data_IF_598367700445
#
_entry.id   IF_598367700445
#
_cell.length_a   1.000
_cell.length_b   1.000
_cell.length_c   1.000
_cell.angle_alpha   90.00
_cell.angle_beta   90.00
_cell.angle_gamma   90.00
#
_symmetry.space_group_name_H-M   'P 1'
#
loop_
_entity.id
_entity.type
_entity.pdbx_description
1 polymer ?
#
# COMPACT_ATOMS: atom_id res chain seq x y z
N UNK A 1 -1.65 23.20 -4.61
CA UNK A 1 0.01 23.15 -4.91
C UNK A 1 0.38 23.50 -6.37
N UNK A 2 1.22 24.48 -6.38
CA UNK A 2 1.30 25.33 -7.80
C UNK A 2 2.13 23.67 -8.61
N UNK A 3 1.36 24.12 -9.80
CA UNK A 3 2.08 22.78 -10.82
C UNK A 3 3.44 23.05 -11.33
N UNK A 4 3.57 24.28 -11.32
CA UNK A 4 5.07 24.68 -12.06
C UNK A 4 6.55 24.55 -10.94
N UNK A 5 6.01 24.45 -9.64
CA UNK A 5 6.94 24.11 -8.18
C UNK A 5 6.98 22.50 -8.49
N UNK A 6 6.11 21.65 -8.53
CA UNK A 6 6.35 19.90 -8.80
C UNK A 6 7.04 19.55 -10.35
N UNK A 7 7.00 20.32 -11.27
CA UNK A 7 7.56 20.36 -12.02
C UNK A 7 8.83 20.37 -12.26
N UNK A 8 9.29 21.30 -11.43
CA UNK A 8 10.72 21.81 -11.07
C UNK A 8 11.37 21.06 -10.51
N UNK A 9 10.48 20.66 -8.69
CA UNK A 9 11.25 19.23 -8.50
C UNK A 9 11.32 18.18 -8.95
N UNK A 10 10.72 17.99 -10.11
CA UNK A 10 10.97 16.33 -10.41
C UNK A 10 12.00 16.91 -11.16
N UNK A 11 12.49 17.77 -12.34
CA UNK A 11 13.32 18.13 -12.84
C UNK A 11 14.62 17.99 -12.34
N UNK A 12 14.38 19.12 -10.70
CA UNK A 12 15.64 18.49 -10.08
C UNK A 12 15.86 17.48 -9.16
N UNK A 13 15.17 16.68 -9.20
CA UNK A 13 15.38 15.11 -8.87
C UNK A 13 14.99 15.04 -7.21
N UNK A 14 14.41 16.42 -6.88
CA UNK A 14 14.08 16.73 -5.62
C UNK A 14 13.09 15.89 -4.73
N UNK A 15 12.53 14.82 -5.85
CA UNK A 15 11.10 14.10 -5.38
C UNK A 15 11.00 12.88 -6.48
N UNK A 16 10.70 11.95 -6.57
CA UNK A 16 10.24 10.56 -7.55
C UNK A 16 9.09 10.58 -7.72
N UNK A 17 8.15 10.89 -6.91
CA UNK A 17 6.67 10.82 -7.11
C UNK A 17 5.58 12.05 -6.35
N UNK A 18 4.79 12.15 -6.43
CA UNK A 18 3.65 12.51 -5.85
C UNK A 18 2.61 11.63 -5.14
N UNK A 19 2.25 12.28 -4.16
CA UNK A 19 1.36 11.32 -3.25
C UNK A 19 -0.32 12.29 -2.97
N UNK A 20 -0.89 11.94 -3.25
CA UNK A 20 -2.50 12.24 -3.14
C UNK A 20 -3.35 11.47 -1.65
N UNK A 21 -3.34 12.35 -0.66
CA UNK A 21 -4.41 12.11 0.35
C UNK A 21 -5.71 12.36 0.20
N UNK A 22 -6.66 11.72 0.12
CA UNK A 22 -8.47 12.03 0.44
C UNK A 22 -8.19 12.93 1.74
N UNK A 23 -8.64 14.31 2.05
CA UNK A 23 -8.94 14.75 3.13
C UNK A 23 -9.41 13.90 4.16
N UNK A 24 -8.53 13.68 5.59
CA UNK A 24 -9.41 13.19 6.50
C UNK A 24 -9.31 11.05 6.18
N UNK A 25 -8.55 10.93 5.19
CA UNK A 25 -8.51 9.50 5.19
C UNK A 25 -7.74 8.35 5.81
N UNK A 26 -6.55 9.10 6.35
CA UNK A 26 -5.55 8.67 7.60
C UNK A 26 -5.00 9.18 8.22
N UNK A 27 -3.72 8.89 8.75
CA UNK A 27 -2.95 9.72 9.77
C UNK A 27 -2.36 10.48 9.01
N UNK A 28 -2.41 11.82 9.36
CA UNK A 28 -2.12 13.24 9.15
C UNK A 28 -2.67 14.08 7.61
N UNK A 29 -3.50 13.41 7.81
CA UNK A 29 -4.37 13.58 6.50
C UNK A 29 -5.49 14.78 6.06
N UNK A 30 -5.01 15.32 7.54
CA UNK A 30 -6.36 16.39 7.70
C UNK A 30 -5.87 17.57 6.49
N UNK A 31 -5.32 17.85 6.30
CA UNK A 31 -5.01 18.84 4.97
C UNK A 31 -4.58 18.47 3.50
N UNK A 32 -5.51 17.03 3.24
CA UNK A 32 -5.73 16.39 1.78
C UNK A 32 -6.65 17.18 1.31
N UNK A 33 -6.61 16.24 0.02
CA UNK A 33 -7.36 17.17 -1.00
C UNK A 33 -9.30 16.72 -0.83
N UNK A 34 -9.95 18.11 -0.91
CA UNK A 34 -10.95 17.58 -0.82
C UNK A 34 -11.93 17.68 -1.93
N UNK A 35 -11.46 17.93 -3.25
CA UNK A 35 -12.39 17.69 -4.53
C UNK A 35 -11.42 17.79 -5.37
N UNK A 36 -10.72 16.22 -5.53
CA UNK A 36 -10.02 15.92 -6.50
C UNK A 36 -9.96 16.55 -7.93
N UNK A 37 -10.93 17.11 -8.48
CA UNK A 37 -11.12 17.50 -9.84
C UNK A 37 -10.27 19.27 -9.74
N UNK A 38 -10.41 19.66 -8.47
CA UNK A 38 -9.37 20.80 -8.19
C UNK A 38 -7.76 20.58 -8.25
N UNK A 39 -7.75 18.93 -8.74
CA UNK A 39 -6.14 18.86 -9.11
C UNK A 39 -5.77 18.72 -10.25
N UNK A 40 -7.03 18.70 -11.08
CA UNK A 40 -6.72 18.32 -12.94
C UNK A 40 -5.65 19.06 -13.08
N UNK A 41 -5.56 20.32 -13.01
CA UNK A 41 -4.28 21.08 -13.74
C UNK A 41 -2.91 20.59 -13.02
N UNK A 42 -2.55 20.37 -12.00
CA UNK A 42 -1.81 19.12 -11.26
C UNK A 42 -1.78 18.06 -11.83
N UNK A 43 -2.71 17.24 -12.41
CA UNK A 43 -2.63 16.40 -12.91
C UNK A 43 -1.90 15.85 -14.10
N UNK A 44 -2.47 17.22 -14.79
CA UNK A 44 -2.48 17.12 -16.73
C UNK A 44 -0.59 17.96 -16.47
N UNK A 45 -0.16 18.04 -15.49
CA UNK A 45 1.23 18.19 -15.31
C UNK A 45 2.22 17.64 -15.19
N UNK A 46 1.77 16.61 -14.01
CA UNK A 46 1.98 15.67 -13.90
C UNK A 46 2.71 14.78 -14.92
N UNK A 47 1.70 14.19 -16.03
CA UNK A 47 0.73 13.50 -16.96
C UNK A 47 2.42 14.06 -18.19
N UNK A 48 2.37 15.36 -17.99
CA UNK A 48 3.29 15.72 -19.47
C UNK A 48 4.62 15.82 -18.84
N UNK A 49 5.23 15.97 -17.21
CA UNK A 49 6.71 15.66 -17.00
C UNK A 49 6.76 14.74 -16.69
N UNK A 50 5.94 13.44 -16.83
CA UNK A 50 5.88 11.76 -16.39
C UNK A 50 6.35 11.83 -15.10
N UNK A 51 5.74 12.10 -13.90
CA UNK A 51 5.63 12.29 -13.00
C UNK A 51 4.52 11.11 -12.20
N UNK A 52 5.36 10.30 -11.60
CA UNK A 52 4.15 9.57 -10.97
C UNK A 52 3.64 9.98 -9.97
N UNK A 53 2.06 9.41 -10.07
CA UNK A 53 0.66 9.76 -9.25
C UNK A 53 1.03 8.32 -8.32
N UNK A 54 1.21 8.55 -7.27
CA UNK A 54 0.54 7.75 -6.03
C UNK A 54 -0.60 8.31 -5.04
N UNK A 55 -1.38 6.93 -4.78
CA UNK A 55 -2.81 7.44 -4.24
C UNK A 55 -3.53 6.44 -3.20
N UNK A 56 -3.71 7.02 -2.11
CA UNK A 56 -4.50 6.52 -1.10
C UNK A 56 -5.69 6.73 -1.75
N UNK A 57 -6.23 5.36 -1.99
CA UNK A 57 -7.76 5.39 -3.09
C UNK A 57 -8.83 5.14 -2.14
N UNK A 58 -9.16 5.81 -0.82
CA UNK A 58 -10.61 5.76 -0.33
C UNK A 58 -10.89 7.16 -0.20
N UNK A 59 -12.41 7.19 -0.40
CA UNK A 59 -13.43 8.41 -0.32
C UNK A 59 -13.71 8.41 1.44
N UNK A 60 -13.71 9.80 2.28
CA UNK A 60 -13.81 10.21 3.45
C UNK A 60 -14.96 10.59 4.27
N UNK A 61 -16.06 10.44 2.98
CA UNK A 61 -17.61 10.56 3.22
C UNK A 61 -17.81 9.75 4.45
N UNK A 62 -18.74 10.83 5.41
CA UNK A 62 -19.34 9.99 6.68
C UNK A 62 -20.37 8.92 6.75
N UNK A 63 -21.08 9.00 5.81
CA UNK A 63 -22.08 8.09 5.28
C UNK A 63 -21.56 6.81 4.69
N UNK A 64 -20.50 6.69 4.17
CA UNK A 64 -19.49 6.11 3.86
C UNK A 64 -19.16 4.81 4.50
N UNK A 65 -19.60 3.02 4.52
CA UNK A 65 -19.14 2.44 5.66
C UNK A 65 -17.75 2.18 5.15
N UNK A 66 -16.46 1.91 6.00
CA UNK A 66 -15.15 2.01 5.97
C UNK A 66 -14.41 0.70 5.05
N UNK A 67 -15.81 0.02 4.91
CA UNK A 67 -15.34 -1.29 3.72
C UNK A 67 -15.71 -1.38 2.36
N UNK A 68 -16.56 -0.08 2.42
CA UNK A 68 -16.75 -0.01 0.62
C UNK A 68 -16.30 1.29 0.21
N UNK A 69 -15.48 2.26 0.85
CA UNK A 69 -14.62 3.60 0.82
C UNK A 69 -13.56 3.11 -0.76
N UNK A 70 -13.07 2.30 -0.51
CA UNK A 70 -11.47 1.95 -1.42
C UNK A 70 -12.59 1.73 -2.66
N UNK A 71 -13.63 0.88 -3.01
CA UNK A 71 -14.51 0.98 -4.07
C UNK A 71 -15.48 1.83 -4.57
N UNK A 72 -15.83 2.73 -3.56
CA UNK A 72 -16.34 3.77 -3.94
C UNK A 72 -15.22 5.18 -4.56
N UNK A 73 -13.87 4.77 -3.90
CA UNK A 73 -13.08 5.52 -4.55
C UNK A 73 -12.56 5.54 -6.34
N UNK A 74 -12.59 3.81 -6.49
CA UNK A 74 -12.92 3.35 -7.88
C UNK A 74 -13.44 4.15 -8.86
N UNK A 75 -14.88 3.92 -8.48
CA UNK A 75 -15.92 4.53 -9.46
C UNK A 75 -16.36 6.21 -9.55
N UNK A 76 -15.93 6.74 -8.15
CA UNK A 76 -16.47 8.14 -8.37
C UNK A 76 -14.68 8.84 -8.73
N UNK A 77 -13.47 8.43 -8.99
CA UNK A 77 -12.58 9.20 -8.81
C UNK A 77 -11.72 8.60 -9.85
N UNK A 78 -11.10 7.54 -9.56
CA UNK A 78 -9.69 6.94 -10.23
C UNK A 78 -9.97 6.38 -11.68
N UNK A 79 -10.95 5.88 -11.89
CA UNK A 79 -11.75 5.54 -13.67
C UNK A 79 -12.11 6.60 -14.16
N UNK A 80 -12.24 7.83 -13.50
CA UNK A 80 -11.91 9.67 -14.30
C UNK A 80 -10.90 10.17 -14.78
N UNK A 81 -9.74 9.81 -13.61
CA UNK A 81 -8.68 10.00 -13.57
C UNK A 81 -7.92 9.59 -14.69
N UNK A 82 -8.12 8.42 -15.02
CA UNK A 82 -7.52 7.31 -15.66
C UNK A 82 -7.89 7.19 -17.22
N UNK A 83 -9.00 8.06 -17.41
CA UNK A 83 -9.52 8.09 -18.70
C UNK A 83 -9.04 9.50 -18.94
N UNK A 84 -9.23 10.87 -18.15
CA UNK A 84 -8.84 12.17 -18.65
C UNK A 84 -7.63 12.14 -18.96
N UNK A 85 -6.56 11.27 -18.47
CA UNK A 85 -4.72 11.65 -18.07
C UNK A 85 -4.54 9.84 -18.71
N UNK A 86 -4.48 9.76 -20.01
CA UNK A 86 -4.42 7.89 -20.44
C UNK A 86 -2.84 8.21 -20.95
N UNK A 87 -2.07 9.44 -20.56
CA UNK A 87 -0.65 9.20 -20.18
C UNK A 87 0.10 8.71 -18.65
N UNK A 88 -0.78 9.37 -17.86
CA UNK A 88 -0.27 9.70 -16.21
C UNK A 88 0.00 8.62 -15.88
N UNK A 89 1.22 8.18 -14.79
CA UNK A 89 1.37 7.33 -14.39
C UNK A 89 0.56 6.87 -12.86
N UNK A 90 0.38 6.09 -12.81
CA UNK A 90 -0.52 5.65 -11.23
C UNK A 90 -0.37 4.82 -10.85
N UNK A 91 0.14 4.67 -9.43
CA UNK A 91 0.00 3.74 -8.72
C UNK A 91 -0.93 3.81 -7.57
N UNK A 92 -1.70 2.74 -7.69
CA UNK A 92 -3.11 2.93 -6.39
C UNK A 92 -2.71 1.95 -5.09
N UNK A 93 -1.71 2.60 -4.75
CA UNK A 93 -1.03 2.26 -2.96
C UNK A 93 -2.03 1.32 -2.23
N UNK A 94 -1.44 0.41 -1.92
CA UNK A 94 -2.10 -0.42 -0.97
C UNK A 94 -3.20 -1.51 -0.87
N UNK A 95 -3.81 -1.56 -1.81
CA UNK A 95 -4.74 -2.43 -2.39
C UNK A 95 -5.32 -3.45 -1.93
N UNK A 96 -6.68 -3.32 -1.24
CA UNK A 96 -7.29 -3.88 -0.15
C UNK A 96 -8.24 -4.94 -0.80
N UNK A 97 -8.67 -4.64 -1.74
CA UNK A 97 -10.08 -5.23 -2.54
C UNK A 97 -9.88 -6.07 -3.61
N UNK A 98 -10.70 -7.08 -4.15
CA UNK A 98 -10.94 -7.71 -5.44
C UNK A 98 -10.95 -6.84 -6.36
N UNK A 99 -12.04 -5.81 -6.29
CA UNK A 99 -12.68 -4.02 -7.23
C UNK A 99 -11.61 -3.95 -7.33
N UNK A 100 -10.53 -3.06 -6.57
CA UNK A 100 -9.17 -2.42 -6.77
C UNK A 100 -8.32 -3.85 -7.68
N UNK A 101 -8.08 -4.83 -7.23
CA UNK A 101 -7.18 -6.27 -8.47
C UNK A 101 -7.96 -6.06 -9.71
N UNK A 102 -9.33 -5.83 -9.35
CA UNK A 102 -9.72 -6.21 -11.83
C UNK A 102 -9.93 -4.87 -11.91
N UNK A 103 -9.83 -3.47 -11.63
CA UNK A 103 -9.61 -2.24 -11.98
C UNK A 103 -8.15 -2.28 -12.45
N UNK A 104 -7.20 -2.70 -11.48
CA UNK A 104 -5.82 -2.78 -12.41
C UNK A 104 -5.70 -3.52 -13.22
N UNK A 105 -6.30 -4.68 -13.13
CA UNK A 105 -5.86 -5.82 -14.46
C UNK A 105 -6.62 -5.11 -16.04
N UNK A 106 -7.57 -4.62 -15.74
CA UNK A 106 -8.33 -4.15 -16.56
C UNK A 106 -7.49 -2.96 -17.47
N UNK A 107 -7.15 -1.79 -16.04
CA UNK A 107 -6.56 -0.74 -16.86
C UNK A 107 -5.37 -0.62 -17.72
N UNK A 108 -4.67 0.16 -18.57
CA UNK A 108 -3.72 0.45 -19.00
C UNK A 108 -2.37 0.39 -18.30
N UNK A 109 -1.14 0.10 -19.36
CA UNK A 109 -0.18 -0.10 -18.49
C UNK A 109 0.49 0.68 -17.74
N UNK A 110 -0.01 2.30 -17.79
CA UNK A 110 0.52 3.45 -16.80
C UNK A 110 -0.40 3.41 -15.68
N UNK A 111 -1.17 2.22 -15.39
CA UNK A 111 -1.64 1.62 -13.80
C UNK A 111 -0.99 0.73 -13.13
N UNK A 112 -0.26 1.04 -12.21
CA UNK A 112 -0.53 -0.16 -10.99
C UNK A 112 -0.18 -0.07 -9.62
N UNK A 113 -0.27 -1.13 -8.68
CA UNK A 113 -0.55 -0.90 -7.50
C UNK A 113 0.87 -1.42 -6.28
N UNK A 114 0.94 -1.68 -5.41
CA UNK A 114 1.11 -2.14 -4.16
C UNK A 114 0.47 -2.75 -3.59
N UNK A 115 0.72 -4.09 -2.78
CA UNK A 115 0.07 -4.77 -2.17
C UNK A 115 0.79 -4.96 -0.50
N UNK A 116 0.61 -4.45 0.34
CA UNK A 116 1.02 -4.88 1.66
C UNK A 116 1.07 -6.23 2.29
N UNK A 117 2.28 -6.30 2.92
CA UNK A 117 2.26 -7.64 3.57
C UNK A 117 0.95 -8.22 4.26
N UNK A 118 0.46 -7.40 5.51
CA UNK A 118 -0.87 -7.47 5.78
C UNK A 118 -1.76 -8.02 4.93
N UNK A 119 -2.17 -7.26 4.27
CA UNK A 119 -3.52 -7.82 3.40
C UNK A 119 -3.23 -8.88 2.65
N UNK A 120 -2.13 -9.34 2.59
CA UNK A 120 -2.05 -10.39 2.26
C UNK A 120 -2.51 -12.06 2.90
N UNK A 121 -2.09 -11.43 4.26
CA UNK A 121 -1.65 -12.48 5.63
C UNK A 121 -3.26 -12.59 6.42
N UNK A 122 -3.79 -11.44 6.15
CA UNK A 122 -4.90 -11.11 7.29
C UNK A 122 -6.00 -10.80 6.70
N UNK A 123 -7.48 -11.51 6.38
CA UNK A 123 -8.96 -10.67 6.49
C UNK A 123 -9.44 -9.91 8.04
N UNK A 124 -10.15 -9.67 7.89
CA UNK A 124 -11.22 -8.73 8.75
C UNK A 124 -10.94 -9.11 10.11
N UNK A 125 -10.62 -10.68 9.92
CA UNK A 125 -11.62 -11.41 11.20
C UNK A 125 -10.43 -11.77 12.29
N UNK A 126 -8.66 -11.61 11.95
CA UNK A 126 -8.04 -11.13 12.83
C UNK A 126 -7.79 -9.89 13.25
N UNK A 127 -8.68 -8.68 12.98
CA UNK A 127 -8.47 -7.72 13.99
C UNK A 127 -9.79 -7.86 14.60
N UNK A 128 -11.17 -8.88 14.50
CA UNK A 128 -12.32 -8.70 15.14
C UNK A 128 -12.90 -10.13 15.70
N UNK A 129 -12.14 -11.32 15.65
CA UNK A 129 -12.62 -12.40 16.36
C UNK A 129 -11.85 -12.42 17.49
N UNK A 130 -12.20 -13.20 18.45
CA UNK A 130 -11.89 -13.27 19.67
C UNK A 130 -11.50 -12.15 20.80
N UNK A 131 -11.59 -10.87 20.11
CA UNK A 131 -11.34 -9.65 20.83
C UNK A 131 -10.80 -8.71 19.73
N UNK A 132 -11.04 -7.86 20.18
CA UNK A 132 -10.00 -6.58 19.04
C UNK A 132 -8.97 -6.33 19.36
N UNK A 133 -7.67 -6.54 18.03
CA UNK A 133 -6.67 -6.33 17.94
C UNK A 133 -6.55 -5.27 16.89
N UNK A 134 -5.58 -4.19 17.83
CA UNK A 134 -5.42 -2.78 17.88
C UNK A 134 -4.50 -2.98 16.98
N UNK A 135 -3.21 -4.01 16.92
CA UNK A 135 -2.01 -3.98 15.86
C UNK A 135 -2.44 -4.66 14.54
N UNK A 136 -3.77 -4.87 14.34
CA UNK A 136 -3.86 -5.43 12.83
C UNK A 136 -4.93 -4.18 12.32
N UNK A 137 -5.00 -3.52 12.55
CA UNK A 137 -6.03 -2.15 12.38
C UNK A 137 -4.86 -1.16 11.56
N UNK A 138 -5.25 -0.88 10.58
CA UNK A 138 -4.56 0.02 9.45
C UNK A 138 -5.86 0.40 8.08
N UNK A 139 -5.30 1.50 7.14
CA UNK A 139 -6.15 2.07 6.41
C UNK A 139 -5.19 2.03 4.65
N UNK A 140 -6.28 1.25 4.05
CA UNK A 140 -7.22 0.96 3.88
C UNK A 140 -7.83 -0.45 4.81
N UNK A 141 -8.90 -0.25 5.16
CA UNK A 141 -9.35 -1.75 6.11
C UNK A 141 -8.90 -3.17 5.72
N UNK A 142 -8.57 -3.86 6.86
CA UNK A 142 -8.09 -5.56 6.06
C UNK A 142 -9.56 -5.75 5.44
N UNK A 143 -10.49 -6.52 4.68
CA UNK A 143 -11.55 -6.69 3.98
C UNK A 143 -11.90 -8.37 4.48
N UNK A 144 -13.00 -8.55 3.45
CA UNK A 144 -13.44 -9.91 3.92
C UNK A 144 -12.62 -11.11 3.05
N UNK A 145 -12.72 -12.16 3.38
CA UNK A 145 -12.02 -13.17 2.82
C UNK A 145 -11.45 -13.03 1.31
N UNK A 146 -12.30 -13.54 0.43
CA UNK A 146 -13.00 -13.46 -0.51
C UNK A 146 -11.79 -12.12 -1.50
N UNK A 147 -11.60 -10.55 -1.34
CA UNK A 147 -10.57 -9.68 -1.46
C UNK A 147 -9.24 -10.22 -0.79
N UNK A 148 -8.92 -10.57 0.31
CA UNK A 148 -7.49 -10.99 0.76
C UNK A 148 -7.01 -12.39 -0.31
N UNK A 149 -7.58 -13.21 -0.54
CA UNK A 149 -7.34 -14.04 -2.06
C UNK A 149 -7.01 -14.08 -2.84
N UNK A 150 -7.68 -12.82 -3.59
CA UNK A 150 -8.16 -11.67 -4.68
C UNK A 150 -6.46 -11.41 -5.00
N UNK A 151 -6.30 -10.77 -3.76
CA UNK A 151 -4.97 -9.84 -3.77
C UNK A 151 -3.63 -10.92 -3.25
N UNK A 152 -3.51 -12.13 -3.11
CA UNK A 152 -2.52 -13.40 -2.87
C UNK A 152 -2.75 -13.67 -4.26
N UNK A 153 -4.01 -14.07 -5.26
CA UNK A 153 -3.67 -14.40 -6.87
C UNK A 153 -2.69 -13.40 -7.34
N UNK A 154 -3.18 -11.96 -6.86
CA UNK A 154 -2.84 -10.44 -7.75
C UNK A 154 -1.58 -10.47 -7.65
N UNK A 155 -0.59 -10.65 -6.24
CA UNK A 155 0.98 -10.56 -6.01
C UNK A 155 1.62 -11.65 -6.69
N UNK A 156 1.31 -12.93 -6.75
CA UNK A 156 1.52 -14.06 -7.05
C UNK A 156 1.56 -14.72 -8.28
N UNK A 157 0.78 -13.82 -9.02
CA UNK A 157 0.73 -14.12 -10.73
C UNK A 157 1.70 -13.81 -11.39
N UNK A 158 3.09 -12.93 -11.00
CA UNK A 158 4.36 -12.43 -11.95
C UNK A 158 3.33 -11.20 -12.88
N UNK A 159 2.43 -10.91 -12.78
CA UNK A 159 2.60 -9.49 -13.75
C UNK A 159 2.99 -8.73 -13.02
N UNK A 160 3.60 -7.24 -14.02
CA UNK A 160 4.30 -6.23 -13.35
C UNK A 160 3.72 -5.14 -13.14
N UNK A 161 1.94 -4.91 -12.85
CA UNK A 161 1.57 -4.40 -12.69
C UNK A 161 1.04 -4.27 -10.83
N UNK A 162 1.58 -5.28 -10.52
CA UNK A 162 1.74 -5.72 -8.75
C UNK A 162 3.14 -5.44 -8.34
N UNK A 163 3.44 -4.69 -7.22
CA UNK A 163 4.73 -4.77 -6.95
C UNK A 163 4.81 -4.11 -5.08
N UNK A 164 5.84 -4.76 -4.30
CA UNK A 164 6.29 -5.03 -3.28
C UNK A 164 6.10 -3.42 -2.83
N UNK A 165 5.25 -3.14 -1.59
CA UNK A 165 4.72 -1.70 -1.13
C UNK A 165 4.30 -2.27 0.37
N UNK A 166 5.40 -1.70 1.27
CA UNK A 166 5.21 -2.08 2.83
C UNK A 166 3.94 -1.78 3.09
N UNK A 167 3.80 -0.29 3.24
CA UNK A 167 3.20 0.72 4.12
C UNK A 167 3.52 0.33 5.46
N UNK A 168 4.72 0.09 6.13
CA UNK A 168 4.89 0.25 7.39
C UNK A 168 4.31 1.44 7.84
N UNK A 169 3.81 1.55 8.96
CA UNK A 169 3.24 2.60 9.46
C UNK A 169 3.70 2.34 10.99
N UNK A 170 4.73 2.65 12.01
CA UNK A 170 4.71 2.63 13.19
C UNK A 170 3.88 3.14 14.36
N UNK A 171 3.41 3.40 14.86
CA UNK A 171 3.21 4.36 15.94
C UNK A 171 3.39 3.13 17.47
N UNK A 172 3.62 4.38 18.31
CA UNK A 172 3.54 4.31 19.82
C UNK A 172 2.83 3.10 20.55
N UNK A 173 3.09 1.28 21.25
CA UNK A 173 2.22 0.98 21.80
C UNK A 173 0.39 1.55 22.53
N UNK A 174 1.69 2.63 22.94
CA UNK A 174 0.11 3.59 23.89
C UNK A 174 -0.75 4.29 23.02
N UNK A 175 -0.30 4.61 21.82
CA UNK A 175 -0.78 5.01 20.66
C UNK A 175 -2.02 4.14 19.75
N UNK A 176 -1.77 3.11 20.08
CA UNK A 176 -1.94 1.67 19.49
C UNK A 176 -3.35 1.15 20.39
N UNK A 177 -2.75 0.91 21.88
CA UNK A 177 -3.92 0.60 22.91
C UNK A 177 -4.73 1.61 23.23
N UNK A 178 -5.30 2.40 22.76
CA UNK A 178 -5.68 3.81 23.26
C UNK A 178 -7.39 3.61 22.73
N UNK A 179 -7.88 3.98 23.71
CA UNK A 179 -9.66 4.75 23.61
C UNK A 179 -9.91 5.00 21.36
N UNK A 180 -8.63 5.52 20.83
CA UNK A 180 -8.94 5.75 20.00
C UNK A 180 -7.46 5.19 19.07
N UNK A 181 -7.49 3.73 18.99
CA UNK A 181 -6.09 3.41 18.33
C UNK A 181 -5.71 3.89 16.96
N UNK A 182 -4.53 4.04 16.67
CA UNK A 182 -4.00 4.68 15.98
C UNK A 182 -3.89 3.58 14.50
N UNK A 183 -4.51 4.08 12.76
CA UNK A 183 -4.40 3.00 11.63
C UNK A 183 -2.95 3.08 11.19
N UNK A 184 -2.23 1.98 11.74
CA UNK A 184 -0.72 1.61 11.07
C UNK A 184 -0.06 0.27 11.44
N UNK A 185 0.66 -0.78 10.53
CA UNK A 185 1.04 -1.71 10.93
C UNK A 185 2.38 -1.33 10.71
N UNK A 186 3.17 -1.92 11.76
CA UNK A 186 4.76 -1.78 11.78
C UNK A 186 5.33 -2.78 10.99
N UNK A 187 5.22 -3.10 9.57
CA UNK A 187 5.72 -4.60 9.00
C UNK A 187 7.53 -4.34 8.64
N UNK A 188 7.40 -3.29 8.93
CA UNK A 188 9.27 -3.14 7.91
C UNK A 188 9.88 -4.17 8.65
N UNK A 189 10.46 -4.55 9.41
CA UNK A 189 11.52 -5.35 9.95
C UNK A 189 11.31 -6.68 9.93
N UNK A 190 10.12 -7.59 9.57
CA UNK A 190 9.95 -8.98 8.51
C UNK A 190 8.95 -9.00 7.63
N UNK A 191 9.25 -7.57 6.93
CA UNK A 191 8.42 -7.55 5.71
C UNK A 191 8.45 -8.42 4.52
N UNK A 192 9.88 -8.76 4.39
CA UNK A 192 10.21 -9.81 3.44
C UNK A 192 9.98 -11.12 3.38
N UNK A 193 10.73 -11.77 4.67
CA UNK A 193 9.94 -13.18 5.45
C UNK A 193 8.30 -13.21 5.17
N UNK A 194 7.56 -12.08 5.26
CA UNK A 194 5.89 -12.42 5.36
C UNK A 194 5.82 -12.19 4.08
N UNK A 195 6.03 -11.51 2.89
CA UNK A 195 5.93 -11.92 1.35
C UNK A 195 6.43 -13.41 0.92
N UNK A 196 7.40 -13.58 1.39
CA UNK A 196 7.78 -14.75 0.53
C UNK A 196 7.42 -16.00 1.03
N UNK A 197 6.36 -15.85 2.56
CA UNK A 197 5.37 -16.76 3.09
C UNK A 197 4.24 -17.10 2.59
N UNK A 198 4.15 -16.35 1.99
CA UNK A 198 2.72 -15.84 0.59
C UNK A 198 3.02 -16.83 -0.42
N UNK A 199 4.02 -16.31 -1.10
CA UNK A 199 4.86 -16.33 -2.81
C UNK A 199 5.27 -17.96 -2.16
N UNK A 200 5.23 -18.64 -0.94
CA UNK A 200 5.93 -19.72 -0.92
C UNK A 200 4.62 -20.82 -0.03
N UNK A 201 3.56 -20.43 0.23
CA UNK A 201 2.01 -20.97 0.10
C UNK A 201 1.37 -20.99 -1.27
N UNK A 202 1.48 -20.06 -2.06
CA UNK A 202 0.51 -20.04 -3.22
C UNK A 202 1.63 -20.86 -4.26
N UNK A 203 2.52 -21.46 -3.73
CA UNK A 203 3.47 -21.72 -5.01
C UNK A 203 4.15 -20.81 -6.46
N UNK A 204 4.31 -19.69 -5.71
CA UNK A 204 4.79 -18.54 -6.48
C UNK A 204 5.90 -18.28 -6.13
N UNK A 205 7.19 -18.63 -5.46
CA UNK A 205 8.66 -18.51 -5.38
C UNK A 205 9.25 -17.80 -6.48
N UNK A 206 8.97 -18.21 -7.51
CA UNK A 206 9.62 -17.98 -8.91
C UNK A 206 9.00 -16.48 -9.87
N UNK A 207 7.85 -16.00 -8.93
CA UNK A 207 7.79 -15.04 -9.35
C UNK A 207 8.01 -13.36 -8.03
N UNK A 208 8.29 -14.23 -6.97
CA UNK A 208 8.85 -13.12 -6.08
C UNK A 208 10.24 -12.26 -6.29
N UNK A 209 11.07 -12.53 -7.27
CA UNK A 209 12.12 -11.44 -7.40
C UNK A 209 11.38 -10.46 -8.20
N UNK A 210 10.51 -10.98 -9.19
CA UNK A 210 9.37 -9.57 -10.00
C UNK A 210 8.55 -9.19 -9.02
N UNK A 211 8.13 -8.96 -8.33
CA UNK A 211 7.33 -8.02 -7.20
C UNK A 211 7.88 -7.62 -6.49
N UNK A 212 9.00 -8.24 -5.82
CA UNK A 212 9.74 -7.60 -4.98
C UNK A 212 10.99 -6.73 -5.55
N UNK A 213 11.77 -6.45 -6.77
CA UNK A 213 12.78 -5.89 -6.84
C UNK A 213 12.61 -5.29 -8.31
N UNK A 214 12.21 -6.11 -9.14
CA UNK A 214 12.00 -5.86 -10.67
C UNK A 214 11.03 -4.46 -11.00
N UNK A 215 9.80 -5.06 -10.70
CA UNK A 215 8.60 -4.68 -11.21
C UNK A 215 8.50 -2.79 -10.96
N UNK A 216 8.58 -2.52 -9.48
CA UNK A 216 8.27 -1.41 -9.08
C UNK A 216 9.66 -0.29 -9.76
N UNK A 217 10.88 -1.12 -9.85
CA UNK A 217 11.73 0.16 -10.78
C UNK A 217 11.84 0.14 -11.77
N UNK A 218 10.94 -0.99 -12.50
CA UNK A 218 10.67 -0.74 -14.04
C UNK A 218 9.48 0.56 -13.91
N UNK A 219 8.38 -0.09 -13.09
CA UNK A 219 7.71 0.88 -13.18
C UNK A 219 7.80 2.60 -12.79
N UNK A 220 8.44 2.93 -12.17
CA UNK A 220 9.62 4.22 -11.44
C UNK A 220 10.22 4.49 -12.53
N UNK A 221 10.99 3.90 -13.75
CA UNK A 221 12.03 3.93 -14.60
C UNK A 221 13.69 4.08 -13.56
N UNK A 222 13.74 3.53 -12.96
CA UNK A 222 14.74 3.58 -11.60
C UNK A 222 15.46 2.15 -12.42
N UNK A 223 16.80 2.52 -11.78
CA UNK A 223 17.77 1.11 -11.65
C UNK A 223 17.30 0.26 -10.34
N UNK A 224 17.50 -1.34 -11.79
CA UNK A 224 17.32 -2.13 -10.66
C UNK A 224 18.44 -2.03 -9.48
N UNK A 225 18.63 -2.94 -8.27
CA UNK A 225 19.61 -2.75 -7.26
C UNK A 225 20.73 -3.92 -8.27
N UNK A 226 22.06 -4.21 -8.10
CA UNK A 226 22.93 -4.93 -8.11
C UNK A 226 23.15 -6.29 -7.25
N UNK A 227 22.61 -5.78 -6.16
CA UNK A 227 23.34 -6.30 -4.73
C UNK A 227 21.69 -7.72 -4.74
N UNK A 228 22.29 -8.43 -3.86
CA UNK A 228 21.41 -9.78 -3.61
C UNK A 228 21.04 -9.77 -2.24
N UNK A 229 20.42 -10.19 -1.63
CA UNK A 229 19.99 -10.56 -0.63
C UNK A 229 19.60 -12.13 -0.74
N UNK A 230 19.45 -12.93 -0.02
CA UNK A 230 19.24 -14.49 0.45
C UNK A 230 18.10 -14.51 1.41
N UNK A 231 17.17 -15.28 1.49
CA UNK A 231 15.73 -15.51 2.62
C UNK A 231 16.27 -16.71 2.71
N UNK A 232 16.65 -17.34 3.56
CA UNK A 232 16.81 -19.02 4.06
C UNK A 232 14.75 -19.39 4.71
N UNK A 233 14.82 -20.43 4.27
CA UNK A 233 14.21 -21.27 5.36
C UNK A 233 14.43 -21.69 6.79
N UNK A 234 14.30 -21.04 7.67
CA UNK A 234 14.89 -21.21 9.06
C UNK A 234 13.75 -20.26 10.39
N UNK A 235 13.67 -20.39 11.03
CA UNK A 235 12.65 -19.97 12.13
C UNK A 235 13.28 -18.65 13.12
N UNK A 236 12.32 -18.24 12.90
CA UNK A 236 12.65 -16.18 13.24
C UNK A 236 11.76 -16.01 14.17
N UNK A 237 12.55 -15.69 15.53
CA UNK A 237 11.53 -15.34 16.32
C UNK A 237 11.30 -14.05 16.84
N UNK A 238 10.33 -13.23 16.05
CA UNK A 238 10.12 -11.81 16.33
C UNK A 238 9.76 -11.45 17.76
N UNK A 239 10.42 -10.43 17.89
CA UNK A 239 10.47 -9.65 19.48
C UNK A 239 9.29 -9.19 19.65
N UNK A 240 8.41 -9.71 20.79
CA UNK A 240 7.41 -8.97 21.23
C UNK A 240 7.14 -7.23 21.13
N UNK A 241 7.93 -6.36 21.64
CA UNK A 241 8.29 -4.90 21.39
C UNK A 241 9.48 -4.64 20.99
N UNK A 242 9.95 -3.73 20.11
CA UNK A 242 11.01 -2.95 20.27
C UNK A 242 10.90 -1.32 21.30
N UNK A 243 11.98 -1.47 21.95
CA UNK A 243 11.92 -0.24 22.46
C UNK A 243 12.55 0.75 21.96
N UNK A 244 11.96 2.04 21.72
CA UNK A 244 12.45 3.17 21.11
C UNK A 244 12.28 4.58 21.86
N UNK A 245 13.53 5.33 22.51
CA UNK A 245 13.65 5.94 22.92
C UNK A 245 13.12 6.55 24.61
N UNK A 246 12.58 4.91 25.23
CA UNK A 246 12.11 4.74 26.38
C UNK A 246 10.61 4.47 26.10
N UNK A 247 10.35 3.91 24.87
CA UNK A 247 8.84 3.54 24.70
C UNK A 247 8.54 2.36 23.73
N UNK A 248 7.48 1.90 24.02
CA UNK A 248 8.08 0.81 23.05
C UNK A 248 6.63 1.26 21.68
N UNK A 249 6.78 -0.07 21.12
CA UNK A 249 6.36 0.24 19.65
C UNK A 249 6.77 -1.94 18.94
N UNK A 250 5.12 -2.25 19.03
CA UNK A 250 5.26 -3.30 18.62
C UNK A 250 4.94 -3.60 17.10
N UNK A 251 6.36 -4.52 16.66
CA UNK A 251 6.00 -5.13 15.52
C UNK A 251 4.94 -6.05 14.67
N UNK A 252 5.11 -5.73 13.62
CA UNK A 252 3.79 -6.82 13.01
C UNK A 252 4.39 -8.50 13.43
N UNK A 253 3.51 -9.38 13.84
CA UNK A 253 4.12 -10.53 14.11
C UNK A 253 4.66 -10.66 15.01
N UNK A 254 4.57 -9.17 16.04
CA UNK A 254 5.43 -9.64 17.47
C UNK A 254 4.80 -10.76 18.28
N UNK A 255 6.12 -12.12 18.74
CA UNK A 255 6.29 -12.83 19.98
C UNK A 255 5.84 -14.01 18.97
N UNK A 256 5.60 -13.96 17.68
CA UNK A 256 5.82 -15.13 16.69
C UNK A 256 6.78 -15.97 16.20
N UNK A 257 6.77 -16.94 15.99
CA UNK A 257 8.14 -17.17 14.54
C UNK A 257 7.57 -17.09 13.47
N UNK A 258 8.91 -16.80 12.88
CA UNK A 258 8.04 -16.88 11.13
C UNK A 258 9.15 -18.02 10.37
N UNK A 259 8.95 -18.60 9.09
CA UNK A 259 9.54 -19.93 8.98
C UNK A 259 10.75 -19.29 7.77
N UNK A 260 10.61 -18.39 7.43
CA UNK A 260 11.40 -17.64 6.33
C UNK A 260 12.51 -16.70 7.09
#
# INVERSE_FOLDING_TARGET
TDADDLARGAADGVFTAAKIYPANATTNSAAGVSNIENLYPVLARMEAEDIVLCIHGEVTDHNIDVFDREKEFIDRHLRAIVANFPKLRVVFEHITTRDAVEFVEESGPQVAATITPQHLHINRNAMLVGGIQPHNYCLPVAKREEHRLALRKAATSGSPKFFLGTDSAPHLRSAKESACGCAGIFGAPFALESYVTVFDEEGGLSHFEGFASLHGPAFYKLPVNEETVTLERAEVAVPACLHVTGEEIVPWHGGATLGW
#
